data_IF_594209243977
#
_entry.id   IF_594209243977
#
_cell.length_a   1.000
_cell.length_b   1.000
_cell.length_c   1.000
_cell.angle_alpha   90.00
_cell.angle_beta   90.00
_cell.angle_gamma   90.00
#
_symmetry.space_group_name_H-M   'P 1'
#
loop_
_entity.id
_entity.type
_entity.pdbx_description
1 polymer ?
#
# COMPACT_ATOMS: atom_id res chain seq x y z
N UNK A 1 6.61 -7.51 4.13
CA UNK A 1 6.95 -7.94 2.54
C UNK A 1 6.05 -6.74 1.87
N UNK A 2 6.13 -6.18 0.58
CA UNK A 2 5.36 -5.38 0.20
C UNK A 2 5.37 -5.95 -1.60
N UNK A 3 4.49 -5.53 -2.65
CA UNK A 3 4.67 -5.98 -4.02
C UNK A 3 3.92 -4.85 -4.67
N UNK A 4 4.27 -4.43 -5.95
CA UNK A 4 3.56 -4.02 -6.84
C UNK A 4 3.66 -4.83 -7.71
N UNK A 5 2.40 -4.74 -8.61
CA UNK A 5 1.90 -5.73 -9.43
C UNK A 5 1.46 -5.00 -11.10
N UNK A 6 1.61 -5.76 -12.15
CA UNK A 6 0.31 -5.40 -13.06
C UNK A 6 -1.04 -5.74 -13.18
N UNK A 7 -1.67 -6.18 -11.67
CA UNK A 7 -2.83 -6.49 -11.55
C UNK A 7 -3.40 -5.10 -11.06
N UNK A 8 -2.92 -4.11 -10.96
CA UNK A 8 -3.33 -2.97 -10.63
C UNK A 8 -3.25 -2.63 -9.05
N UNK A 9 -2.58 -3.74 -8.39
CA UNK A 9 -2.62 -3.80 -6.70
C UNK A 9 -1.86 -3.93 -5.85
N UNK A 10 -1.69 -3.72 -5.08
CA UNK A 10 0.01 -3.60 -3.83
C UNK A 10 -0.48 -4.84 -3.30
N UNK A 11 0.80 -5.88 -2.53
CA UNK A 11 0.31 -6.71 -1.18
C UNK A 11 1.21 -6.48 -0.32
N UNK A 12 0.68 -7.02 0.59
CA UNK A 12 1.39 -7.25 1.75
C UNK A 12 1.32 -8.02 2.60
N UNK A 13 2.40 -8.70 2.75
CA UNK A 13 2.71 -10.24 3.85
C UNK A 13 3.53 -10.24 4.69
N UNK A 14 2.59 -10.75 5.82
CA UNK A 14 3.46 -10.88 7.23
C UNK A 14 3.65 -12.40 7.20
N UNK A 15 4.87 -12.60 7.84
CA UNK A 15 4.93 -13.98 8.92
C UNK A 15 3.79 -13.82 9.95
N UNK A 16 3.35 -15.48 9.91
CA UNK A 16 2.45 -15.99 10.61
C UNK A 16 3.79 -16.24 11.90
N UNK A 17 2.98 -15.83 13.40
CA UNK A 17 4.24 -16.39 14.58
C UNK A 17 3.77 -17.81 15.16
N UNK A 18 2.94 -18.38 14.29
CA UNK A 18 2.43 -19.48 14.88
C UNK A 18 2.94 -20.75 14.30
N UNK A 19 2.86 -20.68 12.90
CA UNK A 19 3.64 -21.81 11.98
C UNK A 19 4.82 -21.26 11.15
N UNK A 20 4.81 -20.18 11.31
CA UNK A 20 6.23 -19.14 10.21
C UNK A 20 6.07 -19.37 8.76
N UNK A 21 4.61 -19.25 8.42
CA UNK A 21 4.17 -19.50 6.91
C UNK A 21 4.10 -17.49 6.80
N UNK A 22 4.00 -17.14 5.30
CA UNK A 22 4.25 -15.89 5.20
C UNK A 22 2.41 -16.05 4.50
N UNK A 23 1.78 -15.17 5.01
CA UNK A 23 0.44 -14.87 4.64
C UNK A 23 0.07 -13.48 3.79
N UNK A 24 -0.35 -13.52 2.86
CA UNK A 24 -1.09 -12.41 2.01
C UNK A 24 -2.05 -11.64 3.04
N UNK A 25 -1.68 -10.67 3.73
CA UNK A 25 -2.44 -9.71 4.75
C UNK A 25 -3.48 -8.96 4.26
N UNK A 26 -2.92 -8.16 3.50
CA UNK A 26 -3.50 -6.74 3.31
C UNK A 26 -3.51 -6.93 1.15
N UNK A 27 -4.54 -6.79 0.75
CA UNK A 27 -4.32 -6.21 -0.84
C UNK A 27 -5.14 -4.84 -0.70
N UNK A 28 -4.47 -3.95 -1.55
CA UNK A 28 -4.50 -2.66 -1.06
C UNK A 28 -4.45 -2.81 -3.01
N UNK A 29 -6.16 -1.99 -2.93
CA UNK A 29 -6.69 -1.47 -4.47
C UNK A 29 -7.66 -0.23 -4.71
N UNK A 30 -6.60 0.65 -5.24
CA UNK A 30 -6.75 2.21 -5.47
C UNK A 30 -6.29 2.46 -6.76
N UNK A 31 -5.08 1.62 -7.48
CA UNK A 31 -4.85 2.36 -8.92
C UNK A 31 -5.77 1.74 -10.18
N UNK A 32 -5.87 2.76 -10.61
CA UNK A 32 -6.40 2.00 -12.40
C UNK A 32 -5.28 1.63 -13.30
N UNK A 33 -4.22 1.07 -13.10
CA UNK A 33 -3.34 0.67 -14.18
C UNK A 33 -2.35 0.19 -13.05
N UNK A 34 -1.67 -0.45 -14.11
CA UNK A 34 -0.17 -1.29 -13.40
C UNK A 34 0.70 -0.19 -12.61
N UNK A 35 0.83 -1.34 -11.00
CA UNK A 35 1.96 -0.37 -10.31
C UNK A 35 3.27 -0.94 -10.26
N UNK A 36 4.13 0.47 -10.71
CA UNK A 36 5.47 -0.06 -11.24
C UNK A 36 6.24 0.38 -9.84
N UNK A 37 6.33 0.80 -8.80
CA UNK A 37 7.05 0.74 -7.67
C UNK A 37 6.33 1.69 -6.69
N UNK A 38 7.09 0.93 -5.33
CA UNK A 38 6.49 1.50 -3.72
C UNK A 38 7.92 1.89 -3.13
N UNK A 39 7.22 2.96 -2.42
CA UNK A 39 8.31 3.22 -0.89
C UNK A 39 7.81 3.13 0.19
N UNK A 40 8.45 2.79 1.20
CA UNK A 40 8.11 3.17 2.45
C UNK A 40 8.26 4.13 3.03
N UNK A 41 7.53 5.11 4.18
CA UNK A 41 7.89 5.97 5.10
C UNK A 41 9.15 5.34 6.15
N UNK A 42 9.75 6.79 6.32
CA UNK A 42 10.63 5.96 7.20
C UNK A 42 10.14 5.38 8.75
N UNK A 43 9.00 5.66 8.97
CA UNK A 43 8.51 4.57 10.16
C UNK A 43 7.42 3.58 9.51
N UNK A 44 7.78 3.26 8.72
CA UNK A 44 6.99 2.04 7.97
C UNK A 44 5.05 1.76 8.48
N UNK A 45 4.43 3.17 8.58
CA UNK A 45 3.55 3.16 8.81
C UNK A 45 2.56 4.22 7.71
N UNK A 46 3.35 4.56 6.47
CA UNK A 46 2.59 4.63 5.26
C UNK A 46 3.85 3.98 4.41
N UNK A 47 3.33 3.68 3.33
CA UNK A 47 3.50 3.17 1.92
C UNK A 47 3.49 4.78 0.58
N UNK A 48 4.03 5.03 0.00
CA UNK A 48 3.79 5.38 -1.48
C UNK A 48 3.78 4.49 -2.35
N UNK A 49 3.30 4.60 -3.78
CA UNK A 49 2.83 3.76 -4.67
C UNK A 49 2.46 4.67 -5.74
N UNK A 50 3.21 4.44 -7.10
CA UNK A 50 3.26 4.97 -8.08
C UNK A 50 3.20 3.81 -9.29
N UNK A 51 2.10 4.41 -10.31
CA UNK A 51 1.79 3.27 -11.63
C UNK A 51 1.77 3.60 -13.16
N UNK A 52 1.20 3.40 -14.00
CA UNK A 52 0.57 4.03 -15.33
C UNK A 52 -0.46 4.16 -14.98
N UNK A 53 -1.21 4.53 -14.36
CA UNK A 53 -2.39 5.65 -13.61
C UNK A 53 -2.24 7.21 -14.49
N UNK A 54 -0.76 7.68 -13.72
CA UNK A 54 -0.21 8.59 -13.84
C UNK A 54 -0.29 8.88 -12.38
N UNK A 55 -0.61 8.48 -11.54
CA UNK A 55 -0.79 8.77 -10.09
C UNK A 55 0.08 8.16 -8.85
N UNK A 56 0.51 9.12 -8.01
CA UNK A 56 0.98 8.59 -6.82
C UNK A 56 0.05 8.40 -5.83
N UNK A 57 -0.19 7.33 -5.15
CA UNK A 57 -1.02 7.24 -4.09
C UNK A 57 -0.38 6.81 -2.67
N UNK A 58 -0.66 7.77 -1.33
CA UNK A 58 -0.27 7.27 0.03
C UNK A 58 -1.26 6.52 0.64
N UNK A 59 -0.84 5.57 0.97
CA UNK A 59 -1.48 4.55 2.25
C UNK A 59 -1.02 4.78 3.37
N UNK A 60 -1.94 4.47 4.51
CA UNK A 60 -1.41 3.98 5.68
C UNK A 60 -2.41 3.34 6.12
N UNK A 61 -1.49 2.59 6.96
CA UNK A 61 -1.65 0.99 7.87
C UNK A 61 -2.35 1.48 9.38
N UNK A 62 -3.42 1.40 9.33
CA UNK A 62 -4.53 1.20 10.59
C UNK A 62 -4.11 -0.23 11.53
N UNK A 63 -3.79 0.04 12.82
CA UNK A 63 -3.81 -1.19 13.39
C UNK A 63 -5.42 -1.44 14.35
N UNK A 64 -5.53 -2.96 15.00
CA UNK A 64 -6.43 -2.64 15.40
C UNK A 64 -6.33 -1.95 16.46
N UNK A 65 -7.27 -1.42 17.18
CA UNK A 65 -7.88 -0.43 18.43
C UNK A 65 -7.33 0.84 17.81
N UNK A 66 -6.98 1.17 16.27
CA UNK A 66 -6.87 2.61 15.82
C UNK A 66 -7.26 3.97 16.48
N UNK A 67 -6.79 4.72 17.35
CA UNK A 67 -7.37 6.19 17.75
C UNK A 67 -8.23 7.17 16.99
N UNK A 68 -8.41 6.59 15.39
CA UNK A 68 -9.36 7.29 14.96
C UNK A 68 -10.37 6.01 14.15
N UNK A 69 -11.00 4.80 15.38
CA UNK A 69 -12.24 4.19 15.41
C UNK A 69 -11.84 3.89 14.20
N UNK A 70 -11.20 3.52 12.92
CA UNK A 70 -11.29 2.98 12.00
C UNK A 70 -11.34 1.25 11.61
N UNK A 71 -12.60 0.82 11.70
CA UNK A 71 -12.68 -0.08 11.79
C UNK A 71 -11.95 -1.59 10.95
N UNK A 72 -11.14 -2.19 12.10
CA UNK A 72 -10.46 -3.72 11.84
C UNK A 72 -11.39 -4.10 11.35
N UNK A 73 -11.02 -5.49 10.79
CA UNK A 73 -12.35 -6.86 10.45
C UNK A 73 -11.00 -8.02 11.20
N UNK A 74 -11.27 -8.54 11.74
CA UNK A 74 -10.10 -10.27 11.78
C UNK A 74 -9.05 -9.74 12.80
N UNK A 75 -8.63 -8.34 13.59
CA UNK A 75 -7.56 -8.16 14.19
C UNK A 75 -7.35 -7.97 13.59
N UNK A 76 -6.35 -8.16 12.64
CA UNK A 76 -5.26 -7.36 11.41
C UNK A 76 -5.22 -6.33 10.72
N UNK A 77 -3.79 -5.54 10.85
CA UNK A 77 -3.61 -3.91 10.08
C UNK A 77 -4.49 -3.88 8.48
N UNK A 78 -5.49 -3.04 8.27
CA UNK A 78 -6.13 -2.15 7.76
C UNK A 78 -5.31 -1.23 7.17
N UNK A 79 -4.69 -1.82 5.65
CA UNK A 79 -4.07 -0.15 4.76
C UNK A 79 -5.69 0.49 4.13
N UNK A 80 -5.20 1.58 4.10
CA UNK A 80 -6.23 2.90 3.43
C UNK A 80 -5.58 3.92 2.54
N UNK A 81 -5.87 3.64 1.51
CA UNK A 81 -5.34 5.06 0.82
C UNK A 81 -6.40 6.59 0.67
N UNK A 82 -5.07 7.15 1.51
CA UNK A 82 -5.44 8.61 2.48
C UNK A 82 -4.85 9.52 1.49
N UNK A 83 -4.11 9.56 0.49
CA UNK A 83 -4.38 10.65 -0.66
C UNK A 83 -4.17 9.82 -1.69
N UNK A 84 -4.22 10.47 -2.81
CA UNK A 84 -3.96 10.77 -4.45
C UNK A 84 -3.79 11.51 -4.92
N UNK A 85 -2.17 11.96 -5.38
CA UNK A 85 -2.22 12.84 -5.89
C UNK A 85 -1.98 12.55 -7.56
N UNK A 86 -3.11 13.51 -8.45
CA UNK A 86 -3.49 13.22 -9.50
C UNK A 86 -3.21 14.82 -10.36
N UNK A 87 -2.90 14.52 -11.29
CA UNK A 87 -2.61 15.66 -12.56
C UNK A 87 -0.94 15.92 -12.63
N UNK A 88 -0.42 15.88 -11.87
CA UNK A 88 0.85 16.10 -11.95
C UNK A 88 2.04 15.62 -13.27
N UNK A 89 1.77 14.41 -13.53
CA UNK A 89 2.40 13.25 -14.40
C UNK A 89 1.55 13.35 -15.89
N UNK A 90 2.23 13.38 -16.78
CA UNK A 90 1.33 12.95 -17.78
C UNK A 90 1.82 11.59 -18.67
N UNK A 91 2.52 10.96 -18.07
CA UNK A 91 2.90 9.81 -18.27
C UNK A 91 3.27 8.66 -17.19
N UNK A 92 3.37 7.49 -17.42
CA UNK A 92 3.61 6.50 -16.57
C UNK A 92 4.89 7.11 -15.80
N UNK A 93 4.49 6.84 -14.41
CA UNK A 93 5.65 6.81 -13.43
C UNK A 93 5.90 5.33 -13.04
N UNK A 94 6.75 5.47 -13.54
CA UNK A 94 8.09 4.21 -13.60
C UNK A 94 8.55 4.04 -11.70
N UNK A 95 9.10 5.06 -11.16
CA UNK A 95 9.27 4.80 -9.87
C UNK A 95 9.44 5.68 -8.78
N UNK A 96 9.27 5.42 -7.48
CA UNK A 96 9.01 6.56 -6.03
C UNK A 96 10.06 5.92 -5.22
N UNK A 97 10.41 7.41 -4.63
CA UNK A 97 11.64 7.14 -3.34
C UNK A 97 10.51 7.84 -2.36
N UNK A 98 10.94 7.05 -0.87
CA UNK A 98 10.69 8.17 0.37
C UNK A 98 11.71 8.19 1.09
N UNK A 99 12.22 9.05 0.73
CA UNK A 99 13.77 9.83 2.21
C UNK A 99 13.22 10.12 4.02
#
# INVERSE_FOLDING_TARGET
LASASYDNTVKIYKEDQLDSDWNCVATLQSHESTVWSLAFDKTGERLATCGADNTVKIWKEYKPNNELGVSVVDQESVWKCICTLSGYHTRCIYDVAWC
#
